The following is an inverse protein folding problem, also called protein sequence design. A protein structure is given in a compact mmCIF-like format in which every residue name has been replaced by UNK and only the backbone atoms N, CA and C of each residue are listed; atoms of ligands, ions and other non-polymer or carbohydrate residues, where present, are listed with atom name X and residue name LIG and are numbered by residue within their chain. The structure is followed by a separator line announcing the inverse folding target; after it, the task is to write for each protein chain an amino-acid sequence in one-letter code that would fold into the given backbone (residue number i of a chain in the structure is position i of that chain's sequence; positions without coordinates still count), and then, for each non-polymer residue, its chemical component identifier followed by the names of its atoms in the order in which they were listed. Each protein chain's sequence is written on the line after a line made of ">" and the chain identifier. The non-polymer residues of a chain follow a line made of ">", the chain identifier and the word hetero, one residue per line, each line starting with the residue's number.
data_IF_030861848671
#
_entry.id   IF_030861848671
#
_cell.length_a   1.000
_cell.length_b   1.000
_cell.length_c   1.000
_cell.angle_alpha   90.00
_cell.angle_beta   90.00
_cell.angle_gamma   90.00
#
_symmetry.space_group_name_H-M   'P 1'
#
loop_
_entity.id
_entity.type
_entity.pdbx_description
1 polymer ?
#
# COMPACT_ATOMS: atom_id res chain seq x y z
N UNK A 1 6.13 6.27 -2.57
CA UNK A 1 5.73 5.05 -1.85
C UNK A 1 6.15 3.91 -1.34
N UNK A 2 5.30 3.35 -0.56
CA UNK A 2 5.92 2.51 0.46
C UNK A 2 6.15 1.19 -0.39
N UNK A 3 6.24 1.23 -1.87
CA UNK A 3 6.87 0.30 -2.87
C UNK A 3 8.24 -0.34 -2.27
N UNK A 4 8.00 -1.35 -1.15
CA UNK A 4 9.65 -2.09 -0.80
C UNK A 4 10.02 -2.81 -2.05
N UNK A 5 10.92 -2.20 -2.59
CA UNK A 5 12.09 -2.86 -3.57
C UNK A 5 11.86 -4.32 -3.05
N UNK A 6 11.32 -5.14 -3.05
CA UNK A 6 11.61 -6.72 -2.93
C UNK A 6 13.35 -7.52 -3.09
N UNK A 7 13.95 -6.84 -4.09
CA UNK A 7 15.33 -7.25 -4.34
C UNK A 7 16.53 -6.42 -3.76
N UNK A 8 16.16 -5.77 -2.21
CA UNK A 8 17.13 -5.14 -1.20
C UNK A 8 16.98 -5.85 -0.44
N UNK A 9 16.16 -6.66 -0.10
CA UNK A 9 15.69 -6.78 1.72
C UNK A 9 16.61 -8.83 2.08
N UNK A 10 16.95 -8.22 3.03
CA UNK A 10 17.87 -9.79 3.65
C UNK A 10 17.02 -10.97 3.58
N UNK A 11 17.34 -12.28 3.49
CA UNK A 11 16.66 -13.27 3.23
C UNK A 11 14.99 -13.58 3.94
N UNK A 12 15.70 -13.03 5.18
CA UNK A 12 14.78 -13.31 6.28
C UNK A 12 13.33 -12.44 6.53
N UNK A 13 13.29 -10.95 6.18
CA UNK A 13 12.43 -10.23 5.98
C UNK A 13 11.41 -10.55 4.72
N UNK A 14 12.40 -10.78 3.47
CA UNK A 14 10.79 -11.53 2.14
C UNK A 14 10.31 -12.30 2.41
N UNK A 15 10.64 -13.56 3.18
CA UNK A 15 9.97 -14.39 3.92
C UNK A 15 8.97 -14.31 4.53
N UNK A 16 8.78 -13.18 5.75
CA UNK A 16 8.21 -12.71 6.75
C UNK A 16 7.02 -12.05 5.22
N UNK A 17 7.37 -10.82 4.23
CA UNK A 17 6.93 -10.12 3.65
C UNK A 17 5.92 -10.81 2.20
N UNK A 18 6.41 -12.61 1.91
CA UNK A 18 6.21 -12.98 1.58
C UNK A 18 4.86 -14.07 1.43
N UNK A 19 5.32 -14.49 2.92
CA UNK A 19 3.89 -15.25 3.68
C UNK A 19 2.89 -14.17 4.45
N UNK A 20 2.80 -12.71 4.42
CA UNK A 20 1.98 -11.89 4.39
C UNK A 20 1.25 -11.63 3.21
N UNK A 21 1.87 -11.93 1.76
CA UNK A 21 1.06 -11.71 0.09
C UNK A 21 0.64 -13.19 -0.30
N UNK A 22 -0.06 -13.64 0.59
CA UNK A 22 -1.04 -15.03 0.25
C UNK A 22 -1.87 -14.47 -0.43
N UNK A 23 -2.24 -14.45 -1.86
CA UNK A 23 -3.82 -14.36 -2.36
C UNK A 23 -4.68 -15.01 -1.60
N UNK A 24 -5.73 -14.45 -0.71
CA UNK A 24 -6.88 -15.26 -0.82
C UNK A 24 -8.01 -14.56 -1.67
N UNK A 25 -8.32 -15.44 -2.71
CA UNK A 25 -9.31 -15.31 -3.74
C UNK A 25 -9.29 -14.49 -5.20
N UNK A 26 -9.02 -15.70 -6.24
CA UNK A 26 -9.32 -14.99 -7.86
C UNK A 26 -10.92 -14.17 -7.81
N UNK A 27 -10.97 -13.54 -8.73
CA UNK A 27 -11.67 -12.74 -8.83
C UNK A 27 -12.40 -11.74 -8.94
N UNK A 28 -11.55 -10.60 -8.89
CA UNK A 28 -11.80 -9.63 -10.27
C UNK A 28 -11.36 -9.04 -11.02
N UNK A 29 -11.01 -9.10 -12.49
CA UNK A 29 -10.43 -8.09 -12.84
C UNK A 29 -10.49 -6.50 -13.12
N UNK A 30 -9.56 -5.99 -12.23
CA UNK A 30 -9.59 -4.53 -12.47
C UNK A 30 -8.96 -4.01 -13.63
N UNK A 31 -10.47 -3.89 -14.51
CA UNK A 31 -9.83 -3.23 -15.61
C UNK A 31 -9.80 -1.91 -15.78
N UNK A 32 -8.61 -1.09 -15.64
CA UNK A 32 -8.79 0.83 -15.30
C UNK A 32 -8.44 0.78 -17.04
N UNK A 33 -9.85 1.68 -16.62
CA UNK A 33 -10.07 3.13 -17.87
C UNK A 33 -11.04 4.24 -17.05
N UNK A 34 -10.30 4.77 -16.73
CA UNK A 34 -10.74 6.26 -15.93
C UNK A 34 -10.23 6.23 -14.64
N UNK A 35 -9.87 7.52 -14.45
CA UNK A 35 -9.28 8.16 -13.22
C UNK A 35 -10.24 7.84 -12.15
N UNK A 36 -10.15 7.24 -10.96
CA UNK A 36 -11.40 7.26 -10.04
C UNK A 36 -11.45 8.89 -9.84
N UNK A 37 -13.06 8.95 -9.69
CA UNK A 37 -13.73 10.15 -8.96
C UNK A 37 -13.15 9.98 -6.92
N UNK A 38 -13.11 10.91 -6.11
CA UNK A 38 -12.48 10.87 -5.18
C UNK A 38 -14.07 10.52 -4.14
N UNK A 39 -15.10 10.10 -4.81
CA UNK A 39 -16.21 9.44 -3.70
C UNK A 39 -15.27 8.10 -4.03
N UNK A 40 -14.86 7.24 -4.90
CA UNK A 40 -15.18 5.83 -5.50
C UNK A 40 -13.61 5.64 -4.66
N UNK A 41 -13.29 6.58 -4.39
CA UNK A 41 -11.35 6.14 -3.64
C UNK A 41 -11.49 6.49 -2.83
N UNK A 42 -12.87 6.93 -1.76
CA UNK A 42 -13.66 7.07 -0.60
C UNK A 42 -14.10 5.50 -0.46
N UNK A 43 -14.50 4.95 -1.09
CA UNK A 43 -15.12 3.90 -0.67
C UNK A 43 -14.44 3.14 -0.83
N UNK A 44 -13.49 2.50 -1.65
CA UNK A 44 -12.14 2.44 -1.66
C UNK A 44 -11.43 1.96 0.22
N UNK A 45 -11.31 3.34 0.30
CA UNK A 45 -10.43 3.46 1.45
C UNK A 45 -11.51 2.54 2.78
N UNK A 46 -12.43 3.41 2.78
CA UNK A 46 -13.28 2.41 3.89
C UNK A 46 -13.39 1.10 3.69
N UNK A 47 -13.14 0.41 2.55
CA UNK A 47 -13.32 -1.01 2.60
C UNK A 47 -12.14 -1.53 2.93
N UNK A 48 -11.11 -1.49 2.46
CA UNK A 48 -9.42 -1.60 2.88
C UNK A 48 -9.46 -0.92 4.31
N UNK A 49 -9.77 -0.40 5.09
CA UNK A 49 -9.94 0.31 6.62
C UNK A 49 -10.71 -1.16 7.04
N UNK A 50 -11.83 -1.54 6.82
CA UNK A 50 -12.55 -3.03 7.24
C UNK A 50 -11.37 -3.90 7.60
N UNK A 51 -10.69 -4.37 5.96
CA UNK A 51 -10.31 -5.50 5.27
C UNK A 51 -9.04 -5.42 6.76
N UNK A 52 -8.23 -4.25 7.03
CA UNK A 52 -6.74 -4.49 7.09
C UNK A 52 -7.16 -3.70 9.07
N UNK A 53 -8.56 -3.67 9.40
CA UNK A 53 -8.94 -3.60 10.57
C UNK A 53 -8.10 -2.20 11.37
N UNK A 54 -8.01 -1.38 10.44
CA UNK A 54 -7.85 0.39 10.44
C UNK A 54 -8.67 1.28 11.42
N UNK A 55 -8.73 1.58 12.74
CA UNK A 55 -9.25 2.43 13.25
C UNK A 55 -8.58 3.74 13.53
N UNK A 56 -8.80 5.06 13.27
CA UNK A 56 -8.00 6.17 13.22
C UNK A 56 -8.72 7.15 14.68
N UNK A 57 -8.38 7.84 15.64
CA UNK A 57 -9.04 8.44 16.81
C UNK A 57 -9.64 9.72 16.39
N UNK A 58 -9.05 10.67 15.28
CA UNK A 58 -9.80 11.61 14.90
C UNK A 58 -10.10 11.98 13.80
N UNK A 59 -11.11 12.94 13.04
CA UNK A 59 -11.42 13.08 12.10
C UNK A 59 -10.46 13.62 10.76
N UNK A 60 -8.98 14.30 11.98
CA UNK A 60 -8.34 14.99 11.21
C UNK A 60 -7.11 13.30 10.66
N UNK A 61 -6.81 12.57 11.85
CA UNK A 61 -6.05 11.72 11.44
C UNK A 61 -6.75 10.88 10.01
N UNK A 62 -7.85 10.49 10.39
CA UNK A 62 -8.80 9.57 9.09
C UNK A 62 -8.43 10.67 7.87
N UNK A 63 -8.41 11.92 7.83
CA UNK A 63 -8.55 12.46 6.80
C UNK A 63 -7.03 12.70 6.65
N UNK A 64 -6.10 13.17 7.17
CA UNK A 64 -4.79 12.68 6.59
C UNK A 64 -4.60 11.04 5.94
N UNK A 65 -4.95 10.15 6.68
CA UNK A 65 -4.49 8.55 5.82
C UNK A 65 -5.26 8.39 4.84
N UNK A 66 -6.28 8.95 4.46
CA UNK A 66 -7.44 9.23 3.15
C UNK A 66 -5.83 9.69 2.76
N UNK A 67 -5.55 10.74 2.60
CA UNK A 67 -4.68 11.66 1.37
C UNK A 67 -3.51 10.78 0.97
N UNK A 68 -3.22 10.17 2.15
CA UNK A 68 -1.91 9.14 1.62
C UNK A 68 -2.30 7.71 0.95
N UNK A 69 -3.31 7.15 1.37
CA UNK A 69 -3.86 6.21 0.31
C UNK A 69 -3.91 6.51 -1.10
N UNK A 70 -5.15 7.90 -1.10
CA UNK A 70 -5.41 8.17 -2.57
C UNK A 70 -4.14 8.40 -3.54
N UNK A 71 -2.87 9.08 -2.46
CA UNK A 71 -1.77 8.79 -3.46
C UNK A 71 -0.62 7.52 -3.61
N UNK A 72 -0.85 6.78 -2.79
CA UNK A 72 -0.51 5.48 -2.62
C UNK A 72 -1.36 4.71 -3.83
N UNK A 73 -2.83 4.50 -3.95
CA UNK A 73 -3.54 4.22 -5.01
C UNK A 73 -3.02 4.11 -6.41
N UNK A 74 -2.48 6.15 -6.79
CA UNK A 74 -2.60 6.71 -7.88
C UNK A 74 -1.12 5.79 -8.67
N UNK A 75 -0.22 5.75 -7.34
CA UNK A 75 0.95 5.73 -7.35
C UNK A 75 1.25 3.84 -7.96
N UNK A 76 0.44 2.77 -6.95
CA UNK A 76 -0.02 1.45 -7.92
C UNK A 76 -0.62 1.43 -9.21
N UNK A 77 -1.35 2.47 -9.19
CA UNK A 77 -2.22 2.35 -10.55
C UNK A 77 -1.00 2.45 -11.87
N UNK A 78 -0.36 3.62 -11.56
CA UNK A 78 0.86 4.06 -12.52
C UNK A 78 1.71 3.23 -12.54
N UNK A 79 2.37 2.78 -11.82
CA UNK A 79 3.38 1.28 -11.95
C UNK A 79 2.88 0.02 -12.62
N UNK A 80 1.08 -0.20 -12.45
CA UNK A 80 0.89 -1.14 -12.68
C UNK A 80 0.47 -0.91 -14.43
N UNK A 81 0.47 0.14 -14.55
CA UNK A 81 -0.26 0.25 -16.16
C UNK A 81 0.66 0.77 -16.59
N UNK A 82 2.16 0.96 -16.44
CA UNK A 82 3.41 1.04 -17.19
C UNK A 82 3.87 -0.55 -17.92
N UNK A 83 3.59 -1.27 -18.08
CA UNK A 83 3.36 -2.82 -18.63
C UNK A 83 4.99 -3.16 -18.49
N UNK A 84 5.80 -2.71 -17.93
CA UNK A 84 7.44 -3.12 -18.10
C UNK A 84 7.86 -3.98 -16.76
N UNK A 85 7.20 -3.35 -15.71
CA UNK A 85 7.61 -3.88 -14.40
C UNK A 85 7.56 -5.19 -14.65
N UNK A 86 8.10 -6.44 -13.60
CA UNK A 86 8.27 -7.64 -13.75
C UNK A 86 7.32 -8.10 -11.94
N UNK A 87 6.64 -7.20 -11.52
CA UNK A 87 5.71 -7.52 -10.16
C UNK A 87 4.15 -6.25 -10.60
N UNK A 88 3.67 -6.32 -9.56
CA UNK A 88 2.46 -5.77 -9.56
C UNK A 88 2.63 -5.08 -8.24
N UNK A 89 1.84 -4.13 -8.14
CA UNK A 89 1.61 -3.66 -6.43
C UNK A 89 0.08 -3.52 -6.62
N UNK A 90 -0.22 -3.63 -4.83
CA UNK A 90 -1.64 -3.43 -4.28
C UNK A 90 -1.61 -2.96 -3.30
N UNK A 91 -3.28 -2.58 -2.41
CA UNK A 91 -2.86 -1.99 -1.34
C UNK A 91 -2.28 -3.45 -0.65
N UNK A 92 -2.17 -2.56 0.72
CA UNK A 92 -1.46 -3.53 1.91
C UNK A 92 -1.50 -2.59 2.96
N UNK A 93 -1.29 -3.44 4.31
CA UNK A 93 -1.18 -2.38 5.40
C UNK A 93 -0.82 -1.36 5.72
N UNK A 94 -0.16 -1.07 4.72
CA UNK A 94 0.55 0.19 4.89
C UNK A 94 0.46 1.66 3.90
N UNK A 95 -0.85 1.08 3.14
CA UNK A 95 -1.19 2.03 1.98
C UNK A 95 -1.71 3.21 2.52
N UNK A 96 -2.04 3.23 4.06
CA UNK A 96 -2.28 4.80 4.22
C UNK A 96 -1.20 4.92 5.15
N UNK A 97 0.27 5.36 4.58
CA UNK A 97 1.78 5.74 5.05
C UNK A 97 2.26 6.23 3.90
N UNK A 98 2.76 7.50 4.60
CA UNK A 98 3.66 8.19 3.51
C UNK A 98 5.59 7.07 3.70
N UNK A 99 6.52 7.15 2.39
CA UNK A 99 7.55 6.37 2.46
C UNK A 99 8.23 6.82 4.03
N UNK A 100 8.68 7.75 4.02
CA UNK A 100 9.31 8.59 5.61
C UNK A 100 8.35 7.72 6.96
N UNK A 101 6.71 8.01 6.60
CA UNK A 101 6.71 7.46 8.21
C UNK A 101 6.77 5.46 8.49
N UNK A 102 6.56 4.98 7.00
CA UNK A 102 6.96 3.72 6.64
C UNK A 102 8.59 3.45 7.65
N UNK A 103 9.49 4.22 6.65
CA UNK A 103 11.28 4.26 7.35
C UNK A 103 11.16 4.49 8.79
N UNK A 104 10.96 5.37 9.63
CA UNK A 104 10.80 5.79 10.64
C UNK A 104 10.03 4.54 11.62
N UNK A 105 8.77 3.95 10.96
CA UNK A 105 8.53 3.23 11.94
C UNK A 105 9.10 1.42 11.86
N UNK A 106 9.08 1.21 11.01
CA UNK A 106 9.94 0.05 10.60
C UNK A 106 11.15 -0.22 9.71
N UNK A 107 11.54 0.58 9.13
CA UNK A 107 13.02 0.89 8.57
C UNK A 107 14.56 0.77 9.60
N UNK A 108 14.06 0.01 10.78
CA UNK A 108 15.16 -0.38 11.75
C UNK A 108 16.64 0.33 11.71
N UNK A 109 17.23 0.76 12.69
CA UNK A 109 19.11 1.42 12.56
C UNK A 109 19.52 0.54 12.44
N UNK A 110 20.01 0.17 11.09
CA UNK A 110 21.19 0.13 10.58
C UNK A 110 22.14 1.00 11.37
N UNK A 111 22.58 1.19 12.89
CA UNK A 111 23.69 1.95 13.11
C UNK A 111 24.56 1.08 12.76
N UNK A 112 25.74 1.79 12.02
CA UNK A 112 27.21 1.17 11.93
C UNK A 112 27.67 1.17 13.14
N UNK A 113 28.45 0.70 13.80
CA UNK A 113 29.56 0.42 14.71
C UNK A 113 30.39 1.20 15.11
#
# INVERSE_FOLDING_TARGET
>A
MAAIRLKSLPLRLTNFMTKQLRPIIQSKGFNSSGGHTTDEVKAMFEAWMVEHKRVYNTLAEKEKRFQNFKDNLKDIEKHNSTGNSTYRLGLTKFSDMTHEEFGRIYGGRIADP
#
